data_IF_119626464956
#
_entry.id   IF_119626464956
#
_cell.length_a   1.000
_cell.length_b   1.000
_cell.length_c   1.000
_cell.angle_alpha   90.00
_cell.angle_beta   90.00
_cell.angle_gamma   90.00
#
_symmetry.space_group_name_H-M   'P 1'
#
loop_
_entity.id
_entity.type
_entity.pdbx_description
1 polymer ?
#
# COMPACT_ATOMS: atom_id res chain seq x y z
N UNK A 1 6.62 2.09 -6.58
CA UNK A 1 5.15 1.73 -7.56
C UNK A 1 4.04 1.90 -6.49
N UNK A 2 3.44 2.15 -7.26
CA UNK A 2 1.89 2.78 -6.23
C UNK A 2 0.95 1.56 -5.68
N UNK A 3 0.68 1.77 -4.62
CA UNK A 3 -0.40 0.55 -4.00
C UNK A 3 -1.67 1.31 -3.17
N UNK A 4 -3.17 1.27 -3.46
CA UNK A 4 -4.02 1.88 -3.38
C UNK A 4 -4.96 0.94 -2.36
N UNK A 5 -5.67 2.02 -1.63
CA UNK A 5 -6.95 0.55 -1.06
C UNK A 5 -7.87 1.73 -0.86
N UNK A 6 -9.11 1.16 -0.57
CA UNK A 6 -10.14 1.98 -1.35
C UNK A 6 -11.03 2.50 -2.25
N UNK A 7 -12.83 2.54 -2.00
CA UNK A 7 -13.19 2.85 -3.24
C UNK A 7 -12.76 4.05 -3.66
N UNK A 8 -12.65 4.91 -3.40
CA UNK A 8 -12.29 6.29 -3.79
C UNK A 8 -10.37 7.11 -4.11
N UNK A 9 -9.63 5.42 -3.88
CA UNK A 9 -8.35 5.58 -4.65
C UNK A 9 -8.42 5.12 -5.73
N UNK A 10 -9.95 4.11 -6.37
CA UNK A 10 -9.70 4.03 -8.10
C UNK A 10 -9.48 5.19 -8.68
N UNK A 11 -9.62 6.40 -8.41
CA UNK A 11 -9.64 7.83 -9.44
C UNK A 11 -8.00 7.82 -9.11
N UNK A 12 -7.52 7.53 -8.57
CA UNK A 12 -5.82 7.85 -8.49
C UNK A 12 -4.86 7.01 -9.40
N UNK A 13 -5.67 5.39 -9.03
CA UNK A 13 -5.25 4.25 -9.66
C UNK A 13 -5.20 4.36 -11.17
N UNK A 14 -6.64 4.50 -11.60
CA UNK A 14 -6.33 5.08 -13.10
C UNK A 14 -6.12 5.74 -13.96
N UNK A 15 -5.80 6.77 -13.13
CA UNK A 15 -4.66 8.11 -13.73
C UNK A 15 -3.38 7.46 -13.41
N UNK A 16 -2.67 6.55 -12.87
CA UNK A 16 -1.35 6.63 -12.30
C UNK A 16 -1.04 5.56 -13.93
N UNK A 17 0.31 5.78 -14.59
CA UNK A 17 1.47 5.06 -15.64
C UNK A 17 1.09 3.66 -14.51
N UNK A 18 0.75 2.35 -15.89
CA UNK A 18 0.60 0.73 -15.46
C UNK A 18 1.58 0.54 -14.84
N UNK A 19 3.02 0.74 -15.62
CA UNK A 19 4.34 0.66 -15.28
C UNK A 19 4.92 0.60 -13.78
N UNK A 20 3.80 2.02 -12.99
CA UNK A 20 4.34 2.04 -11.98
C UNK A 20 3.32 1.21 -10.46
N UNK A 21 2.12 0.85 -11.03
CA UNK A 21 1.14 0.37 -10.87
C UNK A 21 1.29 -1.11 -9.99
N UNK A 22 1.16 -1.27 -8.64
CA UNK A 22 1.36 -2.38 -7.62
C UNK A 22 0.21 -3.27 -7.99
N UNK A 23 -0.30 -2.31 -6.43
CA UNK A 23 -2.03 -2.99 -6.26
C UNK A 23 -2.95 -2.34 -6.12
N UNK A 24 -4.62 -2.33 -6.09
CA UNK A 24 -5.24 -1.49 -5.85
C UNK A 24 -6.49 -3.07 -5.45
N UNK A 25 -6.73 -2.36 -3.94
CA UNK A 25 -7.62 -3.27 -3.60
C UNK A 25 -9.00 -2.44 -2.50
N UNK A 26 -9.62 -3.66 -1.61
CA UNK A 26 -10.66 -2.92 -1.01
C UNK A 26 -9.98 -2.27 0.46
N UNK A 27 -9.38 -2.39 1.12
CA UNK A 27 -8.79 -1.84 2.38
C UNK A 27 -7.15 -2.32 2.87
N UNK A 28 -6.95 -1.42 4.41
CA UNK A 28 -5.15 -1.70 4.23
C UNK A 28 -5.29 -2.70 4.36
N UNK A 29 -5.88 -3.71 5.25
CA UNK A 29 -5.70 -4.99 5.56
C UNK A 29 -5.46 -6.34 4.50
N UNK A 30 -6.40 -5.75 3.36
CA UNK A 30 -6.13 -6.58 2.22
C UNK A 30 -4.63 -6.47 1.49
N UNK A 31 -4.02 -4.96 1.34
CA UNK A 31 -2.88 -4.77 0.71
C UNK A 31 -1.91 -4.67 1.46
N UNK A 32 -1.61 -4.89 2.61
CA UNK A 32 -0.66 -5.25 3.22
C UNK A 32 0.28 -6.40 3.27
N UNK A 33 0.12 -7.59 3.02
CA UNK A 33 0.38 -9.02 2.18
C UNK A 33 1.23 -8.57 1.09
N UNK A 34 0.56 -7.56 0.06
CA UNK A 34 1.00 -7.67 -0.79
C UNK A 34 1.92 -6.48 -1.25
N UNK A 35 1.89 -5.23 -0.34
CA UNK A 35 3.51 -4.58 -0.05
C UNK A 35 4.80 -5.27 0.39
N UNK A 36 4.10 -6.11 1.46
CA UNK A 36 4.87 -6.71 2.08
C UNK A 36 5.87 -7.54 1.16
N UNK A 37 4.84 -8.12 0.64
CA UNK A 37 5.89 -9.49 -0.64
C UNK A 37 6.67 -8.52 -1.66
N UNK A 38 5.98 -7.68 -1.97
CA UNK A 38 6.83 -7.06 -3.26
C UNK A 38 8.36 -5.89 -2.33
N UNK A 39 8.04 -5.76 -1.28
CA UNK A 39 9.68 -4.83 -0.32
C UNK A 39 10.34 -5.60 -0.51
N UNK A 40 11.80 -4.79 -1.02
CA UNK A 40 12.85 -5.82 -0.93
C UNK A 40 13.50 -4.17 0.03
N UNK A 41 14.82 -5.18 0.50
CA UNK A 41 15.54 -4.86 0.89
C UNK A 41 16.52 -3.11 0.24
N UNK A 42 16.94 -1.94 0.98
CA UNK A 42 16.92 -0.71 0.57
C UNK A 42 15.58 0.08 0.00
N UNK A 43 14.24 -0.68 0.05
CA UNK A 43 13.09 0.34 -0.96
C UNK A 43 12.80 1.43 0.35
N UNK A 44 12.56 2.45 -0.22
CA UNK A 44 12.13 3.67 0.47
C UNK A 44 10.57 3.64 0.69
N UNK A 45 9.59 3.52 1.16
CA UNK A 45 8.10 3.44 1.35
C UNK A 45 7.71 4.59 2.10
N UNK A 46 6.71 5.14 1.45
CA UNK A 46 5.87 6.24 2.17
C UNK A 46 4.52 5.67 2.36
N UNK A 47 3.64 5.86 3.31
CA UNK A 47 2.36 5.12 3.72
C UNK A 47 1.34 6.19 4.21
N UNK A 48 0.50 6.73 3.45
CA UNK A 48 -0.42 7.60 3.64
C UNK A 48 -2.34 7.27 3.67
N UNK A 49 -2.77 7.81 4.52
CA UNK A 49 -3.94 7.67 4.69
C UNK A 49 -4.84 8.65 5.81
N UNK A 50 -6.41 8.64 6.02
CA UNK A 50 -6.94 9.17 7.37
C UNK A 50 -6.36 8.08 8.35
N UNK A 51 -7.19 8.71 9.44
CA UNK A 51 -6.98 7.18 10.21
C UNK A 51 -8.15 6.59 10.24
N UNK A 52 -9.13 7.10 9.77
CA UNK A 52 -10.24 6.04 9.10
C UNK A 52 -9.90 4.77 7.94
N UNK A 53 -8.53 5.33 7.02
CA UNK A 53 -8.35 4.45 6.25
C UNK A 53 -7.58 3.56 6.87
N UNK A 54 -7.15 3.39 8.25
CA UNK A 54 -6.29 2.16 8.81
C UNK A 54 -4.96 1.87 8.22
N UNK A 55 -4.64 2.72 7.92
CA UNK A 55 -2.97 2.47 6.82
C UNK A 55 -1.53 2.44 8.17
N UNK A 56 -2.03 2.49 8.85
CA UNK A 56 -1.25 2.29 10.27
C UNK A 56 -1.19 0.41 10.48
N UNK A 57 -1.97 0.20 9.72
CA UNK A 57 -1.87 -1.65 10.06
C UNK A 57 -1.01 -2.36 8.92
N UNK A 58 -0.58 -1.55 7.74
CA UNK A 58 0.06 -1.57 6.81
C UNK A 58 1.81 -1.06 7.20
N UNK A 59 1.83 -0.29 8.03
CA UNK A 59 3.05 0.35 9.11
C UNK A 59 3.75 -1.00 9.83
N UNK A 60 2.38 -1.34 10.35
CA UNK A 60 2.86 -2.36 11.67
C UNK A 60 3.56 -3.40 10.92
N UNK A 61 2.33 -3.96 9.97
CA UNK A 61 2.86 -4.92 8.84
C UNK A 61 4.44 -5.35 8.84
N UNK A 62 4.99 -3.92 7.78
CA UNK A 62 6.21 -4.04 7.10
C UNK A 62 6.98 -4.07 8.79
N UNK A 63 7.04 -2.99 9.31
CA UNK A 63 7.83 -3.08 10.99
C UNK A 63 7.82 -4.30 11.51
N UNK A 64 7.08 -5.45 11.30
CA UNK A 64 7.18 -6.88 12.12
C UNK A 64 7.66 -7.49 11.23
N UNK A 65 7.58 -7.75 10.20
CA UNK A 65 8.94 -8.47 9.22
C UNK A 65 10.01 -8.13 8.95
N UNK A 66 10.67 -6.90 9.37
CA UNK A 66 11.70 -6.18 9.56
C UNK A 66 12.56 -7.36 11.01
N UNK A 67 11.55 -7.63 11.80
CA UNK A 67 12.59 -8.50 13.00
C UNK A 67 13.08 -9.80 12.52
#
# INVERSE_FOLDING_TARGET
RLYVAGALMRNLWDKTPEGVRGAAVENAKALAPLVLADARAGDIVMVKGSNASKVSEIVTALKGAAA
#
